data_IF_162818568876
#
_entry.id   IF_162818568876
#
_cell.length_a   1.000
_cell.length_b   1.000
_cell.length_c   1.000
_cell.angle_alpha   90.00
_cell.angle_beta   90.00
_cell.angle_gamma   90.00
#
_symmetry.space_group_name_H-M   'P 1'
#
loop_
_entity.id
_entity.type
_entity.pdbx_description
1 polymer ?
#
# COMPACT_ATOMS: atom_id res chain seq x y z
N UNK A 1 -41.62 14.43 -8.67
CA UNK A 1 -41.55 13.10 -7.74
C UNK A 1 -39.66 12.68 -7.61
N UNK A 2 -39.22 13.60 -7.35
CA UNK A 2 -37.25 13.42 -7.07
C UNK A 2 -37.48 11.92 -6.01
N UNK A 3 -36.83 10.74 -6.92
CA UNK A 3 -36.73 9.56 -6.02
C UNK A 3 -35.26 9.77 -5.55
N UNK A 4 -35.26 10.08 -4.34
CA UNK A 4 -33.78 10.25 -3.45
C UNK A 4 -33.22 8.85 -3.36
N UNK A 5 -31.97 9.55 -4.46
CA UNK A 5 -30.85 7.65 -4.47
C UNK A 5 -30.17 7.67 -3.17
N UNK A 6 -30.73 6.81 -2.64
CA UNK A 6 -30.05 6.47 -1.37
C UNK A 6 -28.97 5.42 -1.11
N UNK A 7 -28.64 4.98 -2.53
CA UNK A 7 -27.84 4.27 -3.06
C UNK A 7 -26.11 4.94 -3.22
N UNK A 8 -25.98 6.31 -3.20
CA UNK A 8 -24.87 6.90 -3.03
C UNK A 8 -23.90 6.52 -1.92
N UNK A 9 -22.61 5.94 -2.07
CA UNK A 9 -22.24 5.31 -1.50
C UNK A 9 -21.00 7.04 -1.39
N UNK A 10 -21.36 7.71 -0.17
CA UNK A 10 -20.50 9.33 0.59
C UNK A 10 -19.47 8.76 1.14
N UNK A 11 -18.10 8.88 1.10
CA UNK A 11 -17.06 8.56 2.01
C UNK A 11 -16.92 9.62 2.80
N UNK A 12 -17.11 9.46 4.28
CA UNK A 12 -17.03 10.05 5.52
C UNK A 12 -15.19 10.67 5.30
N UNK A 13 -14.94 11.74 5.70
CA UNK A 13 -13.92 12.47 5.85
C UNK A 13 -13.20 11.75 6.71
N UNK A 14 -12.12 11.00 6.48
CA UNK A 14 -11.42 10.27 7.45
C UNK A 14 -10.14 11.39 8.24
N UNK A 15 -10.53 11.73 9.23
CA UNK A 15 -9.53 12.72 10.08
C UNK A 15 -8.16 11.56 9.87
N UNK A 16 -6.99 11.97 9.15
CA UNK A 16 -6.00 11.11 9.20
C UNK A 16 -5.19 11.21 11.04
N UNK A 17 -5.43 10.56 11.56
CA UNK A 17 -4.38 10.22 12.82
C UNK A 17 -3.30 10.32 12.64
N UNK A 18 -2.44 11.57 12.80
CA UNK A 18 -1.64 12.24 12.56
C UNK A 18 -0.50 11.34 12.98
N UNK A 19 0.09 10.10 12.79
CA UNK A 19 0.94 9.41 13.56
C UNK A 19 2.63 10.25 14.30
N UNK A 20 2.53 10.84 15.39
CA UNK A 20 3.31 11.39 15.94
C UNK A 20 4.61 10.20 16.43
N UNK A 21 5.19 9.87 15.67
CA UNK A 21 6.58 9.16 15.76
C UNK A 21 7.20 9.38 17.06
N UNK A 22 6.98 8.62 17.97
CA UNK A 22 7.67 8.85 19.33
C UNK A 22 9.17 8.32 18.90
N UNK A 23 10.54 8.98 19.11
CA UNK A 23 11.89 8.59 18.18
C UNK A 23 11.69 7.60 19.25
N UNK A 24 12.39 6.81 18.58
CA UNK A 24 12.80 5.25 20.00
C UNK A 24 12.18 3.82 19.45
N UNK A 25 13.33 2.98 19.15
CA UNK A 25 12.99 1.74 18.79
C UNK A 25 11.95 0.92 19.38
N UNK A 26 11.92 1.22 20.32
CA UNK A 26 10.80 0.42 21.14
C UNK A 26 9.08 1.10 20.51
N UNK A 27 8.72 2.20 20.48
CA UNK A 27 7.60 2.48 19.95
C UNK A 27 7.82 2.32 19.17
N UNK A 28 8.50 1.99 17.50
CA UNK A 28 8.42 1.33 16.36
C UNK A 28 7.95 -0.11 16.87
N UNK A 29 8.47 -0.54 17.93
CA UNK A 29 7.67 -2.01 18.28
C UNK A 29 6.21 -2.09 18.69
N UNK A 30 6.01 -1.28 19.33
CA UNK A 30 4.80 -1.07 19.86
C UNK A 30 3.86 -0.87 18.66
N UNK A 31 4.45 -0.09 18.25
CA UNK A 31 3.63 0.42 16.78
C UNK A 31 2.63 -0.40 15.59
N UNK A 32 3.91 -1.42 15.18
CA UNK A 32 3.89 -2.64 14.46
C UNK A 32 2.96 -3.69 15.08
N UNK A 33 3.45 -4.17 16.19
CA UNK A 33 2.16 -5.15 17.23
C UNK A 33 1.01 -4.60 17.10
N UNK A 34 0.81 -3.31 17.57
CA UNK A 34 -0.88 -2.68 16.92
C UNK A 34 -1.78 -2.62 16.09
N UNK A 35 -0.54 -2.49 14.57
CA UNK A 35 -1.04 -2.54 13.46
C UNK A 35 -1.42 -4.20 13.22
N UNK A 36 -0.29 -4.91 13.20
CA UNK A 36 -0.59 -6.38 13.07
C UNK A 36 -1.51 -7.12 14.06
N UNK A 37 -1.88 -6.61 15.03
CA UNK A 37 -3.02 -7.30 15.89
C UNK A 37 -4.40 -6.46 14.96
N UNK A 38 -4.48 -5.49 14.66
CA UNK A 38 -5.37 -4.61 13.98
C UNK A 38 -5.66 -4.98 12.76
N UNK A 39 -4.45 -5.54 11.70
CA UNK A 39 -4.86 -6.20 10.40
C UNK A 39 -5.25 -7.68 10.70
N UNK A 40 -5.01 -8.46 11.77
CA UNK A 40 -5.51 -9.98 11.93
C UNK A 40 -7.18 -9.82 12.55
N UNK A 41 -7.09 -8.72 13.02
CA UNK A 41 -8.74 -8.31 13.49
C UNK A 41 -9.57 -8.12 12.62
N UNK A 42 -9.27 -7.22 11.60
CA UNK A 42 -9.68 -6.81 10.45
C UNK A 42 -9.97 -8.19 9.46
N UNK A 43 -9.00 -8.69 9.48
CA UNK A 43 -8.93 -10.32 8.42
C UNK A 43 -10.20 -10.92 8.97
N UNK A 44 -10.02 -11.31 10.26
CA UNK A 44 -10.60 -12.58 11.12
C UNK A 44 -12.23 -11.78 11.24
N UNK A 45 -12.21 -10.25 11.25
CA UNK A 45 -13.95 -9.93 10.68
C UNK A 45 -14.35 -9.95 9.85
N UNK A 46 -13.91 -9.87 8.90
CA UNK A 46 -14.59 -9.69 7.26
C UNK A 46 -15.18 -11.05 7.46
N UNK A 47 -16.40 -11.42 6.62
CA UNK A 47 -17.47 -12.39 6.61
C UNK A 47 -18.30 -12.23 7.58
N UNK A 48 -17.87 -11.60 9.10
CA UNK A 48 -18.56 -12.01 9.98
C UNK A 48 -19.72 -10.72 10.22
N UNK A 49 -19.66 -10.06 9.12
CA UNK A 49 -20.62 -8.39 8.98
C UNK A 49 -21.98 -9.01 8.66
N UNK A 50 -23.24 -9.13 9.34
CA UNK A 50 -24.61 -9.31 8.30
C UNK A 50 -24.61 -7.59 7.37
N UNK A 51 -24.33 -6.82 7.32
CA UNK A 51 -24.90 -5.72 6.38
C UNK A 51 -23.37 -5.43 5.79
N UNK A 52 -23.49 -5.70 3.95
CA UNK A 52 -22.30 -5.83 3.35
C UNK A 52 -21.91 -4.38 3.11
N UNK A 53 -22.77 -3.37 3.61
CA UNK A 53 -22.56 -2.00 3.34
C UNK A 53 -21.63 -1.52 4.30
N UNK A 54 -21.55 -1.88 5.54
CA UNK A 54 -20.50 -1.39 6.58
C UNK A 54 -19.41 -2.66 6.45
N UNK A 55 -19.43 -3.90 5.41
CA UNK A 55 -18.19 -4.48 5.53
C UNK A 55 -17.43 -3.99 4.17
N UNK A 56 -18.23 -2.86 3.01
CA UNK A 56 -17.53 -2.39 1.99
C UNK A 56 -17.33 -1.11 2.47
N UNK A 57 -17.40 -0.04 3.34
CA UNK A 57 -17.54 0.95 3.91
C UNK A 57 -15.99 0.68 4.82
N UNK A 58 -16.25 -0.51 5.77
CA UNK A 58 -14.82 -1.13 6.54
C UNK A 58 -13.31 -1.29 5.35
N UNK A 59 -13.79 -2.07 4.14
CA UNK A 59 -13.20 -2.15 3.38
C UNK A 59 -12.59 -1.18 2.37
N UNK A 60 -13.06 0.38 2.17
CA UNK A 60 -12.63 1.51 1.85
C UNK A 60 -11.72 2.13 2.44
N UNK A 61 -12.12 1.79 4.23
CA UNK A 61 -10.90 2.34 5.14
C UNK A 61 -9.65 1.50 5.47
N UNK A 62 -10.13 0.55 5.42
CA UNK A 62 -8.47 -0.91 5.14
C UNK A 62 -7.86 -0.03 4.10
N UNK A 63 -8.33 -0.34 2.94
CA UNK A 63 -7.67 -0.18 1.76
C UNK A 63 -6.74 1.21 1.81
N UNK A 64 -7.72 2.39 1.86
CA UNK A 64 -6.82 3.57 1.88
C UNK A 64 -5.26 3.31 3.43
N UNK A 65 -5.74 3.12 4.35
CA UNK A 65 -4.56 2.92 5.49
C UNK A 65 -3.72 2.08 4.93
N UNK A 66 -4.21 0.82 4.53
CA UNK A 66 -2.79 -0.22 4.12
C UNK A 66 -2.36 0.34 3.05
N UNK A 67 -2.73 1.38 2.02
CA UNK A 67 -2.32 1.57 1.04
C UNK A 67 -1.11 3.00 1.60
N UNK A 68 -1.66 3.76 2.04
CA UNK A 68 -0.41 4.59 2.88
C UNK A 68 0.68 3.91 3.66
N UNK A 69 0.13 3.08 4.35
CA UNK A 69 1.54 2.24 5.15
C UNK A 69 2.43 1.35 4.54
N UNK A 70 1.93 1.01 3.08
CA UNK A 70 2.70 -0.13 2.40
C UNK A 70 3.65 1.50 1.15
N UNK A 71 2.96 2.49 0.76
CA UNK A 71 3.80 3.60 0.38
C UNK A 71 5.05 4.07 1.06
N UNK A 72 4.17 4.30 2.89
CA UNK A 72 5.93 4.33 3.68
C UNK A 72 7.00 3.34 4.02
N UNK A 73 6.70 2.16 3.95
CA UNK A 73 7.29 1.55 3.53
C UNK A 73 8.83 1.01 2.73
N UNK A 74 7.36 1.48 1.56
CA UNK A 74 8.24 1.40 0.00
C UNK A 74 9.46 2.81 0.14
N UNK A 75 9.17 3.59 0.35
CA UNK A 75 9.75 5.27 0.88
C UNK A 75 11.32 4.85 1.77
N UNK A 76 10.67 4.11 2.75
CA UNK A 76 11.90 3.65 4.00
C UNK A 76 13.00 2.82 3.49
N UNK A 77 12.70 1.79 2.52
CA UNK A 77 13.59 0.63 1.62
C UNK A 77 14.23 1.47 0.14
N UNK A 78 13.25 2.51 0.04
CA UNK A 78 13.97 3.42 -1.45
C UNK A 78 15.32 4.19 -0.78
N UNK A 79 14.82 5.00 0.28
CA UNK A 79 15.84 5.71 1.28
C UNK A 79 17.24 5.07 1.57
N UNK A 80 16.57 3.83 1.74
CA UNK A 80 18.51 2.83 2.18
C UNK A 80 19.04 2.39 1.42
N UNK A 81 18.11 2.22 -0.12
CA UNK A 81 18.45 1.73 -1.57
C UNK A 81 19.47 3.11 -2.06
N UNK A 82 19.04 4.62 -1.57
CA UNK A 82 19.71 5.95 -2.43
C UNK A 82 20.85 5.88 -2.71
N UNK A 83 21.81 5.01 -0.92
CA UNK A 83 23.25 5.03 -1.71
C UNK A 83 24.16 4.27 -2.53
N UNK A 84 23.22 3.33 -2.78
CA UNK A 84 23.41 2.41 -3.93
C UNK A 84 23.31 2.61 -5.46
N UNK A 85 22.22 3.35 -5.44
CA UNK A 85 22.22 4.18 -6.88
C UNK A 85 23.26 4.85 -7.47
N UNK A 86 24.22 4.88 -8.39
CA UNK A 86 25.28 6.11 -8.49
C UNK A 86 24.76 7.30 -9.45
N UNK A 87 23.52 6.93 -9.66
CA UNK A 87 23.33 8.00 -10.93
C UNK A 87 22.74 9.46 -10.38
N UNK A 88 22.69 10.23 -10.92
CA UNK A 88 21.63 12.22 -10.47
C UNK A 88 20.42 11.82 -11.35
N UNK A 89 20.35 11.20 -12.31
CA UNK A 89 18.84 10.97 -13.28
C UNK A 89 18.05 10.65 -12.28
N UNK A 90 17.46 11.55 -12.13
CA UNK A 90 15.53 11.25 -11.28
C UNK A 90 14.97 9.94 -12.36
N UNK A 91 14.96 10.17 -13.42
CA UNK A 91 14.35 8.74 -14.01
C UNK A 91 15.19 7.80 -14.16
N UNK A 92 16.36 7.90 -13.89
CA UNK A 92 16.89 6.39 -13.59
C UNK A 92 16.77 6.06 -12.16
N UNK A 93 17.21 6.92 -11.61
CA UNK A 93 16.78 6.39 -10.20
C UNK A 93 15.28 5.71 -10.12
N UNK A 94 14.44 6.63 -10.66
CA UNK A 94 12.75 5.90 -10.53
C UNK A 94 12.64 4.52 -11.13
N UNK A 95 13.60 4.09 -12.27
CA UNK A 95 13.87 3.28 -13.21
C UNK A 95 14.28 1.76 -12.20
N UNK A 96 15.29 2.54 -11.71
CA UNK A 96 15.94 1.36 -11.04
C UNK A 96 15.36 1.10 -9.21
N UNK A 97 15.04 1.85 -8.52
CA UNK A 97 14.30 1.75 -7.64
C UNK A 97 13.03 2.64 -6.77
N UNK A 98 12.65 2.85 -8.05
CA UNK A 98 11.23 3.28 -7.78
C UNK A 98 10.04 2.36 -6.59
N UNK A 99 8.95 3.35 -6.38
CA UNK A 99 8.53 2.42 -5.25
C UNK A 99 7.71 0.95 -6.01
N UNK A 100 7.49 1.13 -7.26
CA UNK A 100 6.52 0.08 -8.06
C UNK A 100 7.59 -1.68 -8.52
N UNK A 101 9.16 -0.45 -8.75
CA UNK A 101 10.18 -1.38 -8.98
C UNK A 101 10.49 -2.18 -7.47
N UNK A 102 10.28 -1.58 -6.42
CA UNK A 102 10.87 -1.94 -5.32
C UNK A 102 9.87 -3.33 -4.67
N UNK A 103 8.25 -2.73 -5.06
CA UNK A 103 7.39 -3.68 -4.84
C UNK A 103 7.11 -4.70 -5.41
N UNK A 104 7.74 -4.64 -6.50
CA UNK A 104 7.79 -5.84 -7.33
C UNK A 104 8.53 -7.21 -7.60
N UNK A 105 9.96 -6.41 -7.00
CA UNK A 105 10.90 -7.07 -6.80
C UNK A 105 10.58 -7.93 -5.39
N UNK A 106 10.70 -6.78 -4.26
CA UNK A 106 10.65 -7.26 -2.93
C UNK A 106 9.18 -7.98 -2.18
N UNK A 107 8.32 -7.70 -3.26
CA UNK A 107 6.77 -8.22 -2.48
C UNK A 107 6.16 -8.12 -3.55
N UNK A 108 5.94 -8.87 -4.63
CA UNK A 108 5.34 -9.41 -5.37
C UNK A 108 4.00 -9.69 -5.08
N UNK A 109 3.48 -10.53 -4.06
CA UNK A 109 1.83 -10.65 -3.53
C UNK A 109 1.66 -9.28 -3.08
N UNK A 110 1.98 -8.91 -2.61
CA UNK A 110 1.69 -7.29 -2.07
C UNK A 110 1.21 -6.40 -3.23
N UNK A 111 2.22 -6.57 -4.46
CA UNK A 111 1.86 -5.67 -5.52
C UNK A 111 0.69 -5.97 -6.07
N UNK A 112 0.25 -7.56 -6.37
CA UNK A 112 -0.78 -7.71 -6.68
C UNK A 112 -1.94 -7.45 -5.56
N UNK A 113 -1.79 -7.56 -4.45
CA UNK A 113 -3.01 -7.28 -3.63
C UNK A 113 -3.60 -6.01 -3.67
N UNK A 114 -2.41 -4.44 -3.76
CA UNK A 114 -2.51 -3.67 -4.00
C UNK A 114 -3.52 -2.80 -5.22
N UNK A 115 -3.56 -3.75 -6.12
CA UNK A 115 -4.03 -3.54 -7.26
C UNK A 115 -5.75 -3.96 -7.20
N UNK A 116 -5.91 -4.95 -6.14
CA UNK A 116 -7.20 -5.13 -6.00
C UNK A 116 -7.96 -3.86 -4.52
N UNK A 117 -7.23 -3.26 -3.83
CA UNK A 117 -7.58 -2.22 -3.17
C UNK A 117 -7.41 -0.66 -4.04
N UNK A 118 -6.22 -0.88 -5.16
CA UNK A 118 -6.45 0.32 -6.03
C UNK A 118 -7.79 0.13 -6.59
N UNK A 119 -8.24 -0.31 -7.21
CA UNK A 119 -9.39 -0.87 -7.87
C UNK A 119 -10.74 -0.42 -7.10
N UNK A 120 -10.89 -1.18 -5.91
CA UNK A 120 -12.02 -0.84 -4.69
C UNK A 120 -11.91 0.60 -4.36
N UNK A 121 -10.82 1.35 -4.27
CA UNK A 121 -10.74 2.63 -3.64
C UNK A 121 -11.25 3.95 -4.81
N UNK A 122 -10.69 3.20 -6.22
CA UNK A 122 -11.07 4.23 -7.81
C UNK A 122 -12.51 4.45 -7.94
N UNK A 123 -13.14 3.06 -7.59
CA UNK A 123 -14.95 2.13 -7.64
C UNK A 123 -15.32 3.28 -7.11
N UNK A 124 -14.93 3.63 -5.45
CA UNK A 124 -15.95 4.02 -4.72
C UNK A 124 -15.71 5.80 -4.61
N UNK A 125 -14.57 6.03 -5.11
CA UNK A 125 -14.10 7.80 -5.30
C UNK A 125 -15.29 8.16 -6.73
N UNK A 126 -15.09 7.07 -7.18
CA UNK A 126 -16.35 7.94 -9.02
C UNK A 126 -17.87 7.93 -8.57
N UNK A 127 -18.11 9.16 -8.05
CA UNK A 127 -19.61 9.73 -8.01
C UNK A 127 -20.41 9.32 -9.22
N UNK A 128 -19.86 8.34 -10.38
CA UNK A 128 -20.78 8.34 -11.27
C UNK A 128 -20.93 6.77 -11.06
N UNK A 129 -20.39 5.64 -10.48
CA UNK A 129 -20.46 4.58 -10.26
C UNK A 129 -21.44 4.09 -9.95
N UNK A 130 -22.27 3.27 -10.47
CA UNK A 130 -23.82 2.97 -9.87
C UNK A 130 -23.73 1.15 -9.73
N UNK A 131 -23.75 0.64 -8.12
CA UNK A 131 -23.21 -0.59 -8.24
C UNK A 131 -21.85 -1.25 -7.57
N UNK A 132 -21.75 -2.49 -7.23
CA UNK A 132 -20.87 -2.50 -6.64
C UNK A 132 -20.14 -3.83 -7.40
N UNK A 133 -20.48 -4.34 -8.58
CA UNK A 133 -20.58 -5.26 -9.49
C UNK A 133 -18.93 -5.79 -9.39
N UNK A 134 -17.80 -6.93 -8.87
CA UNK A 134 -17.02 -6.83 -9.22
C UNK A 134 -15.41 -6.35 -8.44
N UNK A 135 -15.71 -6.04 -7.72
CA UNK A 135 -14.55 -5.61 -6.36
C UNK A 135 -14.38 -6.62 -5.10
N UNK A 136 -13.31 -7.14 -5.31
CA UNK A 136 -12.49 -7.99 -4.38
C UNK A 136 -12.13 -8.02 -2.79
N UNK A 137 -13.40 -7.46 -2.40
CA UNK A 137 -13.35 -7.13 -0.66
C UNK A 137 -12.44 -7.87 -0.15
N UNK A 138 -12.34 -8.88 -0.11
CA UNK A 138 -11.38 -10.32 0.36
C UNK A 138 -9.91 -9.75 0.31
N UNK A 139 -9.38 -9.17 -0.98
CA UNK A 139 -8.52 -8.95 -1.37
C UNK A 139 -8.01 -7.83 -0.64
N UNK A 140 -8.69 -6.84 -0.52
CA UNK A 140 -8.46 -5.44 0.30
C UNK A 140 -7.69 -6.17 2.07
N UNK A 141 -8.50 -7.02 2.37
CA UNK A 141 -8.30 -7.55 3.92
C UNK A 141 -6.67 -8.40 3.92
N UNK A 142 -6.96 -9.12 2.97
CA UNK A 142 -5.79 -9.73 2.11
C UNK A 142 -4.73 -9.14 1.83
N UNK A 143 -4.76 -8.16 1.58
CA UNK A 143 -3.49 -6.94 1.75
C UNK A 143 -3.37 -6.24 3.06
N UNK A 144 -4.18 -6.01 3.61
CA UNK A 144 -3.67 -5.39 4.64
C UNK A 144 -2.75 -6.96 6.12
N UNK A 145 -3.84 -7.98 5.86
CA UNK A 145 -3.01 -8.38 6.44
C UNK A 145 -1.50 -9.09 5.77
N UNK A 146 -1.39 -9.43 4.75
CA UNK A 146 0.05 -9.63 3.86
C UNK A 146 0.95 -8.23 4.40
N UNK A 147 0.75 -7.17 4.28
CA UNK A 147 1.25 -5.91 4.69
C UNK A 147 1.51 -6.16 5.77
N UNK A 148 1.06 -6.60 7.08
CA UNK A 148 0.90 -6.78 8.41
C UNK A 148 1.35 -7.37 9.40
N UNK A 149 1.19 -8.24 8.68
CA UNK A 149 1.74 -9.99 9.48
C UNK A 149 2.50 -10.48 9.00
N UNK A 150 2.62 -10.96 7.35
CA UNK A 150 3.44 -11.42 6.56
C UNK A 150 4.66 -10.62 6.07
N UNK A 151 5.00 -9.74 5.65
CA UNK A 151 5.93 -8.81 5.64
C UNK A 151 6.10 -7.85 6.80
N UNK A 152 5.53 -8.31 8.30
CA UNK A 152 6.31 -7.38 9.24
C UNK A 152 7.76 -7.22 9.50
N UNK A 153 8.72 -8.44 9.43
CA UNK A 153 9.76 -7.92 9.08
C UNK A 153 10.27 -7.09 8.72
N UNK A 154 10.04 -7.11 7.52
CA UNK A 154 10.49 -5.83 6.37
C UNK A 154 9.96 -4.12 7.30
N UNK A 155 9.07 -3.97 7.19
CA UNK A 155 8.11 -2.89 8.65
C UNK A 155 9.41 -3.14 9.57
N UNK A 156 10.05 -3.56 10.07
CA UNK A 156 10.78 -3.72 11.51
C UNK A 156 11.92 -3.12 10.82
N UNK A 157 12.57 -2.84 9.40
CA UNK A 157 14.08 -2.62 8.81
C UNK A 157 14.84 -4.34 8.76
N UNK A 158 14.53 -5.04 8.98
CA UNK A 158 14.64 -6.33 8.09
C UNK A 158 14.83 -6.40 6.82
N UNK A 159 15.59 -5.83 5.74
CA UNK A 159 15.26 -5.73 4.23
C UNK A 159 16.13 -6.77 4.07
N UNK A 160 15.53 -8.10 3.47
CA UNK A 160 15.95 -9.20 2.78
C UNK A 160 16.82 -8.55 1.88
N UNK A 161 18.79 -8.62 1.98
CA UNK A 161 19.66 -8.19 1.27
C UNK A 161 19.30 -7.44 0.10
N UNK A 162 19.28 -6.13 0.43
CA UNK A 162 18.67 -5.01 -0.99
C UNK A 162 20.19 -5.07 -2.10
N UNK A 163 21.22 -5.25 -1.57
CA UNK A 163 22.41 -4.41 -2.77
C UNK A 163 22.33 -5.77 -3.73
N UNK A 164 21.78 -6.87 -3.46
CA UNK A 164 21.88 -7.81 -4.64
C UNK A 164 20.70 -7.84 -5.66
N UNK A 165 19.56 -7.09 -4.75
CA UNK A 165 18.48 -7.41 -5.62
C UNK A 165 17.65 -5.90 -6.69
N UNK A 166 18.53 -5.08 -7.12
CA UNK A 166 18.75 -3.68 -7.84
C UNK A 166 19.52 -3.30 -8.51
N UNK A 167 19.80 -3.93 -9.55
CA UNK A 167 20.31 -3.05 -10.60
C UNK A 167 20.44 -2.03 -11.46
N UNK A 168 20.95 -1.17 -11.50
CA UNK A 168 21.03 0.37 -12.05
C UNK A 168 20.56 0.22 -13.06
N UNK A 169 19.61 0.79 -13.69
CA UNK A 169 18.28 0.59 -14.86
C UNK A 169 18.56 1.97 -15.58
N UNK A 170 19.22 2.53 -16.74
CA UNK A 170 19.34 3.69 -17.44
C UNK A 170 17.87 3.93 -18.07
N UNK A 171 17.45 5.25 -17.85
CA UNK A 171 16.42 6.10 -18.89
C UNK A 171 16.84 5.90 -20.32
N UNK A 172 16.12 5.84 -21.38
CA UNK A 172 15.78 6.20 -22.48
C UNK A 172 17.36 7.16 -23.08
N UNK A 173 16.95 8.22 -22.40
CA UNK A 173 17.75 8.97 -22.75
C UNK A 173 19.04 8.86 -21.80
N UNK A 174 20.10 8.57 -21.14
CA UNK A 174 20.96 8.48 -20.45
C UNK A 174 21.57 6.69 -21.00
N UNK A 175 20.64 5.92 -21.34
CA UNK A 175 21.31 4.88 -22.10
C UNK A 175 21.94 5.37 -23.52
N UNK A 176 21.07 6.39 -24.38
CA UNK A 176 21.72 6.97 -25.51
C UNK A 176 22.65 8.16 -25.53
N UNK A 177 22.92 8.24 -24.26
CA UNK A 177 24.45 9.20 -24.33
C UNK A 177 25.91 8.31 -23.75
N UNK A 178 25.23 7.26 -23.50
CA UNK A 178 26.73 6.02 -23.08
C UNK A 178 27.14 5.53 -24.41
N UNK A 179 26.75 5.94 -25.18
CA UNK A 179 26.38 4.72 -26.61
C UNK A 179 27.65 5.84 -28.10
N UNK A 180 27.70 6.69 -27.38
CA UNK A 180 28.70 7.80 -28.11
C UNK A 180 30.24 7.78 -27.53
#
# INVERSE_FOLDING_TARGET
MTTTDFLKFVPKPIEAIGFRAGDGPNVHFTFAIIQRTTALRAYNNFGKGRDWMEELATAYVVALATRSADTQLMKLIQNDLVATVSTSCGQCKDASIGLNVIRGRLFPTLKELREHANKLVHHLDDSMNKGVSELNVEGVFSYCHHLFQENADALFGFIPNPTGLFPEVKCRKCSSRTAQ
#
